data_IF_300571779734
#
_entry.id   IF_300571779734
#
_cell.length_a   1.000
_cell.length_b   1.000
_cell.length_c   1.000
_cell.angle_alpha   90.00
_cell.angle_beta   90.00
_cell.angle_gamma   90.00
#
_symmetry.space_group_name_H-M   'P 1'
#
loop_
_entity.id
_entity.type
_entity.pdbx_description
1 polymer ?
#
# COMPACT_ATOMS: atom_id res chain seq x y z
N UNK A 1 6.28 -3.09 10.87
CA UNK A 1 6.05 -3.99 12.20
C UNK A 1 6.72 -3.17 13.21
N UNK A 2 5.26 -2.46 14.39
CA UNK A 2 5.70 -1.91 15.48
C UNK A 2 6.08 -2.75 16.39
N UNK A 3 7.36 -3.06 16.23
CA UNK A 3 7.62 -3.64 17.17
C UNK A 3 7.05 -3.91 19.05
N UNK A 4 7.00 -4.87 19.71
CA UNK A 4 6.22 -4.94 20.71
C UNK A 4 7.16 -3.70 21.73
N UNK A 5 6.47 -2.94 22.39
CA UNK A 5 7.06 -1.48 22.77
C UNK A 5 7.89 -1.83 23.52
N UNK A 6 9.15 -1.27 23.36
CA UNK A 6 10.08 -1.45 24.91
C UNK A 6 9.78 -0.97 26.05
N UNK A 7 9.75 -2.04 27.23
CA UNK A 7 9.21 -1.94 28.33
C UNK A 7 10.40 -0.73 28.93
N UNK A 8 9.51 0.37 29.90
CA UNK A 8 9.92 1.08 30.45
C UNK A 8 8.99 2.61 30.82
N UNK A 9 8.57 3.13 29.89
CA UNK A 9 7.61 4.54 29.92
C UNK A 9 6.19 4.16 29.56
N UNK A 10 5.93 2.93 29.20
CA UNK A 10 4.70 2.54 28.82
C UNK A 10 3.72 2.31 30.17
N UNK A 11 4.28 2.03 31.28
CA UNK A 11 3.94 1.71 32.46
C UNK A 11 3.01 2.61 33.37
N UNK A 12 3.34 3.90 32.82
CA UNK A 12 2.38 5.05 33.52
C UNK A 12 1.35 5.00 33.88
N UNK A 13 0.22 4.69 34.14
CA UNK A 13 -1.61 4.32 33.84
C UNK A 13 -1.62 6.15 33.83
N UNK A 14 -2.54 6.33 32.64
CA UNK A 14 -2.74 7.87 31.86
C UNK A 14 -2.14 8.74 31.54
N UNK A 15 -0.87 8.68 30.91
CA UNK A 15 -0.63 9.60 29.92
C UNK A 15 -1.02 9.30 28.56
N UNK A 16 -1.65 10.15 27.76
CA UNK A 16 -1.58 10.21 25.89
C UNK A 16 -0.81 9.26 25.30
N UNK A 17 -0.45 9.15 24.75
CA UNK A 17 0.08 8.24 23.81
C UNK A 17 -0.25 8.27 21.94
N UNK A 18 0.77 9.23 21.56
CA UNK A 18 0.48 9.37 19.99
C UNK A 18 1.48 9.34 18.83
N UNK A 19 1.10 8.15 18.11
CA UNK A 19 2.48 7.53 17.24
C UNK A 19 2.49 9.13 15.78
N UNK A 20 3.59 9.67 16.13
CA UNK A 20 3.46 10.91 15.35
C UNK A 20 3.70 10.64 13.74
N UNK A 21 4.61 9.44 13.45
CA UNK A 21 5.07 9.33 12.18
C UNK A 21 5.34 7.52 12.44
N UNK A 22 4.74 6.93 11.21
CA UNK A 22 4.55 5.48 11.05
C UNK A 22 4.96 5.23 9.51
N UNK A 23 5.32 3.92 9.21
CA UNK A 23 5.41 2.88 7.78
C UNK A 23 6.76 4.11 7.18
N UNK A 24 7.12 5.16 7.40
CA UNK A 24 8.19 6.05 6.39
C UNK A 24 9.42 5.02 5.75
N UNK A 25 9.80 5.53 4.54
CA UNK A 25 11.21 4.77 4.01
C UNK A 25 11.64 4.84 5.10
N UNK A 26 12.80 4.52 5.41
CA UNK A 26 14.33 4.53 6.22
C UNK A 26 15.52 4.45 5.25
N UNK A 27 16.53 5.07 5.47
CA UNK A 27 17.47 5.14 4.59
C UNK A 27 18.06 3.67 3.84
N UNK A 28 17.82 3.41 2.34
CA UNK A 28 18.15 2.12 1.94
C UNK A 28 16.90 1.04 1.56
N UNK A 29 15.52 1.90 2.23
CA UNK A 29 14.46 1.30 2.18
C UNK A 29 13.65 1.23 1.02
N UNK A 30 12.65 -0.12 0.41
CA UNK A 30 12.41 0.47 -0.56
C UNK A 30 11.56 1.44 -1.15
N UNK A 31 11.90 2.00 -2.25
CA UNK A 31 11.24 3.59 -2.81
C UNK A 31 10.01 2.78 -3.76
N UNK A 32 8.89 3.59 -3.13
CA UNK A 32 7.48 3.63 -3.60
C UNK A 32 6.90 4.65 -4.32
N UNK A 33 7.89 4.72 -5.61
CA UNK A 33 7.56 5.74 -6.91
C UNK A 33 6.17 4.87 -6.83
N UNK A 34 4.99 5.87 -7.80
CA UNK A 34 3.95 5.43 -8.26
C UNK A 34 4.76 4.49 -9.63
N UNK A 35 5.90 4.41 -10.17
CA UNK A 35 6.49 3.79 -11.47
C UNK A 35 6.77 2.41 -10.76
N UNK A 36 7.18 2.10 -9.38
CA UNK A 36 7.75 0.88 -8.79
C UNK A 36 6.73 0.15 -9.10
N UNK A 37 7.08 -1.30 -9.09
CA UNK A 37 6.32 -2.62 -9.81
C UNK A 37 5.14 -2.53 -8.57
N UNK A 38 3.93 -3.06 -8.94
CA UNK A 38 2.89 -3.54 -8.46
C UNK A 38 2.75 -3.87 -6.86
N UNK A 39 3.72 -4.84 -6.63
CA UNK A 39 4.21 -5.79 -5.19
C UNK A 39 4.66 -4.86 -4.44
N UNK A 40 5.50 -3.54 -4.41
CA UNK A 40 6.42 -2.91 -4.23
C UNK A 40 5.48 -1.76 -3.23
N UNK A 41 4.21 -1.21 -4.28
CA UNK A 41 3.10 -0.54 -4.18
C UNK A 41 2.40 -0.80 -2.99
N UNK A 42 1.73 -2.06 -3.24
CA UNK A 42 0.55 -2.64 -2.13
C UNK A 42 1.59 -2.81 -1.00
N UNK A 43 2.71 -3.37 -0.97
CA UNK A 43 3.53 -3.50 0.38
C UNK A 43 3.49 -2.28 1.13
N UNK A 44 3.42 -1.06 0.56
CA UNK A 44 3.30 0.31 1.11
C UNK A 44 1.74 0.26 1.72
N UNK A 45 0.43 0.23 0.94
CA UNK A 45 -0.78 -0.35 1.57
C UNK A 45 -0.47 -1.02 2.43
N UNK A 46 -0.37 -2.06 2.52
CA UNK A 46 -0.38 -3.22 3.48
C UNK A 46 0.42 -2.60 4.74
N UNK A 47 1.16 -2.38 5.04
CA UNK A 47 1.86 -1.23 5.91
C UNK A 47 1.48 0.02 6.44
N UNK A 48 0.33 0.60 5.60
CA UNK A 48 -0.20 1.64 6.30
C UNK A 48 -1.61 1.23 7.04
N UNK A 49 -1.75 -0.19 6.28
CA UNK A 49 -3.34 -0.87 7.18
C UNK A 49 -2.94 -1.18 8.26
N UNK A 50 -2.02 -2.55 8.65
CA UNK A 50 -0.91 -2.98 9.57
C UNK A 50 -1.13 -1.48 10.89
N UNK A 51 -0.52 -0.71 10.66
CA UNK A 51 0.05 0.17 11.72
C UNK A 51 -1.02 0.99 12.21
N UNK A 52 -2.50 1.27 11.48
CA UNK A 52 -3.93 1.62 11.78
C UNK A 52 -4.39 1.09 12.87
N UNK A 53 -4.49 -0.59 11.87
CA UNK A 53 -4.99 -1.76 12.69
C UNK A 53 -4.72 -2.12 14.09
N UNK A 54 -3.17 -1.81 14.20
CA UNK A 54 -2.66 -2.12 15.40
C UNK A 54 -2.86 -1.06 16.13
N UNK A 55 -2.35 0.27 15.72
CA UNK A 55 -3.08 1.68 16.98
C UNK A 55 -4.25 1.62 17.17
N UNK A 56 -5.17 1.20 16.23
CA UNK A 56 -6.94 1.22 17.05
C UNK A 56 -7.08 -0.38 17.47
N UNK A 57 -6.80 -1.17 17.67
CA UNK A 57 -6.60 -2.45 18.25
C UNK A 57 -6.12 -2.18 20.22
N UNK A 58 -5.26 -1.10 20.41
CA UNK A 58 -5.21 -0.41 21.75
C UNK A 58 -5.50 0.64 22.39
N UNK A 59 -6.36 0.83 23.12
CA UNK A 59 -7.10 2.59 23.55
C UNK A 59 -6.02 3.76 24.57
N UNK A 60 -5.08 2.85 24.48
CA UNK A 60 -3.83 3.93 24.86
C UNK A 60 -3.51 4.48 23.80
N UNK A 61 -3.42 4.08 22.69
CA UNK A 61 -2.89 4.83 21.87
C UNK A 61 -3.99 5.61 21.34
N UNK A 62 -3.89 7.34 21.13
CA UNK A 62 -4.58 8.12 20.84
C UNK A 62 -4.63 8.72 19.50
N UNK A 63 -4.24 8.42 18.59
CA UNK A 63 -4.14 7.48 17.27
C UNK A 63 -2.65 7.71 16.90
N UNK A 64 -2.53 8.32 15.37
CA UNK A 64 -1.49 7.68 14.47
C UNK A 64 -1.44 8.68 13.47
N UNK A 65 -0.27 9.05 12.39
CA UNK A 65 -0.22 9.91 12.15
C UNK A 65 0.97 9.13 10.78
N UNK A 66 0.42 8.62 10.01
CA UNK A 66 1.23 7.89 8.86
C UNK A 66 2.22 9.29 7.96
N UNK A 67 3.73 8.69 7.84
CA UNK A 67 4.64 9.61 7.02
C UNK A 67 4.74 8.78 5.75
N UNK A 68 3.95 9.63 4.57
CA UNK A 68 3.89 11.08 4.72
C UNK A 68 2.71 11.27 3.35
N UNK A 69 2.29 12.36 3.66
CA UNK A 69 1.26 12.46 2.57
C UNK A 69 1.39 12.80 1.31
N UNK A 70 2.54 13.08 0.90
CA UNK A 70 3.07 13.53 -0.41
C UNK A 70 4.69 13.44 -0.45
N UNK A 71 5.12 12.76 -1.67
CA UNK A 71 6.72 12.85 -2.06
C UNK A 71 7.27 13.88 -1.34
N UNK A 72 8.40 14.06 -1.15
CA UNK A 72 9.08 15.39 -0.88
C UNK A 72 10.30 15.46 -1.35
N UNK A 73 11.28 16.41 -1.36
CA UNK A 73 12.38 16.59 -1.68
C UNK A 73 13.42 16.72 -0.18
N UNK A 74 14.79 15.10 -0.37
CA UNK A 74 15.57 15.10 0.65
C UNK A 74 17.26 14.69 -0.22
N UNK A 75 17.99 15.36 0.96
CA UNK A 75 18.91 14.96 0.38
C UNK A 75 19.19 13.30 0.96
N UNK A 76 18.46 12.67 1.68
CA UNK A 76 18.68 11.19 1.95
C UNK A 76 17.60 11.11 1.33
N UNK A 77 16.90 11.23 0.18
CA UNK A 77 16.13 10.90 -0.62
C UNK A 77 17.02 9.87 -1.62
N UNK A 78 16.32 9.52 -3.03
CA UNK A 78 16.91 8.63 -3.52
C UNK A 78 17.96 9.26 -4.75
N UNK A 79 19.58 8.59 -4.77
CA UNK A 79 20.81 9.30 -5.04
C UNK A 79 20.46 10.25 -5.87
N UNK A 80 19.70 9.45 -7.24
CA UNK A 80 19.67 10.24 -8.34
C UNK A 80 18.34 11.27 -8.58
N UNK A 81 17.61 11.35 -7.90
CA UNK A 81 16.74 12.37 -7.43
C UNK A 81 16.50 13.29 -6.64
N UNK A 82 16.99 12.74 -5.42
CA UNK A 82 16.58 13.58 -4.16
C UNK A 82 15.48 13.84 -3.81
N UNK A 83 14.63 12.92 -4.48
CA UNK A 83 12.99 12.12 -3.79
C UNK A 83 13.27 11.44 -2.86
N UNK A 84 12.27 11.78 -1.95
CA UNK A 84 12.08 10.44 -0.97
C UNK A 84 10.17 10.19 -1.32
N UNK A 85 10.14 8.92 -1.39
CA UNK A 85 9.34 8.61 -1.85
C UNK A 85 7.79 7.47 -0.99
N UNK A 86 8.18 8.56 0.39
CA UNK A 86 7.13 7.69 1.17
C UNK A 86 5.87 7.96 1.42
N UNK A 87 5.44 8.97 0.22
CA UNK A 87 4.31 9.79 -0.15
C UNK A 87 3.41 8.50 0.02
N UNK A 88 2.09 8.42 0.40
CA UNK A 88 0.71 8.07 0.41
C UNK A 88 0.60 8.85 -1.01
N UNK A 89 0.91 9.21 -1.38
CA UNK A 89 1.00 10.34 -3.05
C UNK A 89 1.64 10.65 -3.78
N UNK A 90 2.18 10.81 -4.62
CA UNK A 90 3.49 11.67 -4.78
C UNK A 90 3.66 12.71 -4.69
N UNK A 91 4.66 13.61 -5.55
CA UNK A 91 5.14 15.15 -5.46
C UNK A 91 4.40 15.72 -6.48
N UNK A 92 3.69 15.16 -7.15
CA UNK A 92 2.16 15.77 -7.87
C UNK A 92 0.97 15.75 -7.72
N UNK A 93 0.81 15.17 -6.19
CA UNK A 93 -0.41 14.84 -5.23
C UNK A 93 -1.06 13.67 -5.95
N UNK A 94 -0.66 12.78 -7.20
CA UNK A 94 -1.57 11.57 -7.64
C UNK A 94 -1.77 10.64 -6.55
N UNK A 95 -2.70 10.30 -5.72
CA UNK A 95 -2.45 8.76 -4.86
C UNK A 95 -1.98 7.89 -5.51
N UNK A 96 -1.27 7.33 -5.13
CA UNK A 96 -0.80 5.75 -4.91
C UNK A 96 -1.68 4.69 -4.06
N UNK A 97 -1.71 3.12 -4.27
CA UNK A 97 -2.53 2.32 -3.41
C UNK A 97 -2.17 2.48 -2.34
N UNK A 98 -1.31 3.25 -1.39
CA UNK A 98 -1.11 3.47 0.07
C UNK A 98 -2.52 4.64 0.52
N UNK A 99 -2.56 5.50 -0.29
CA UNK A 99 -3.57 6.38 -0.03
C UNK A 99 -4.94 5.77 -0.51
N UNK A 100 -5.34 5.06 -1.28
CA UNK A 100 -6.66 3.94 -1.32
C UNK A 100 -7.37 3.87 0.47
N UNK A 101 -6.17 2.89 0.88
CA UNK A 101 -6.33 2.71 2.49
C UNK A 101 -7.15 3.60 3.25
N UNK A 102 -6.32 5.00 2.97
CA UNK A 102 -7.15 6.24 3.71
C UNK A 102 -8.44 6.90 3.45
N UNK A 103 -7.97 6.78 2.06
CA UNK A 103 -9.48 7.20 1.52
C UNK A 103 -10.94 5.90 1.81
N UNK A 104 -10.76 5.08 1.76
CA UNK A 104 -11.92 3.90 2.00
C UNK A 104 -12.02 3.79 3.96
N UNK A 105 -11.33 4.52 4.69
CA UNK A 105 -11.99 4.77 5.86
C UNK A 105 -13.37 5.72 6.34
N UNK A 106 -13.67 6.18 4.92
CA UNK A 106 -14.99 6.96 5.48
C UNK A 106 -16.08 6.19 5.71
N UNK A 107 -17.15 6.61 6.39
CA UNK A 107 -18.54 5.58 6.77
C UNK A 107 -19.15 5.88 5.31
N UNK A 108 -19.41 4.74 5.22
CA UNK A 108 -20.44 3.91 3.59
C UNK A 108 -21.33 4.81 3.70
N UNK A 109 -22.37 5.22 4.29
CA UNK A 109 -23.46 5.63 4.67
C UNK A 109 -23.08 7.23 4.19
N UNK A 110 -22.01 7.45 4.34
CA UNK A 110 -21.70 9.13 3.24
C UNK A 110 -20.96 8.87 1.96
N UNK A 111 -20.33 8.02 1.87
CA UNK A 111 -19.79 7.72 0.67
C UNK A 111 -19.05 5.87 0.53
N UNK A 112 -20.09 5.48 -0.29
CA UNK A 112 -19.30 3.98 -0.50
C UNK A 112 -18.10 4.17 -1.24
N UNK A 113 -17.11 3.36 -1.03
CA UNK A 113 -15.55 3.34 -1.92
C UNK A 113 -15.22 2.35 -2.03
N UNK A 114 -14.76 1.82 -3.03
CA UNK A 114 -13.77 0.56 -3.38
C UNK A 114 -13.31 1.00 -4.61
N UNK A 115 -11.39 0.95 -3.95
CA UNK A 115 -10.60 1.01 -5.18
C UNK A 115 -9.50 0.00 -5.22
N UNK A 116 -9.37 -0.83 -6.43
CA UNK A 116 -8.46 -1.75 -6.31
C UNK A 116 -6.99 -1.17 -6.13
N UNK A 117 -6.37 -1.83 -5.10
CA UNK A 117 -4.90 -1.14 -4.77
C UNK A 117 -3.66 -1.95 -5.97
N UNK A 118 -4.31 -2.21 -7.53
CA UNK A 118 -3.21 -2.65 -8.34
C UNK A 118 -3.60 -2.24 -9.75
N UNK A 119 -2.75 -1.95 -10.61
CA UNK A 119 -2.96 -1.12 -11.77
C UNK A 119 -3.21 -2.41 -13.03
N UNK A 120 -4.40 -2.20 -13.76
CA UNK A 120 -4.75 -3.47 -14.58
C UNK A 120 -3.22 -3.38 -16.06
N UNK A 121 -2.53 -4.28 -15.70
CA UNK A 121 -1.49 -4.76 -16.78
C UNK A 121 -1.55 -6.13 -17.22
N UNK A 122 -1.06 -6.45 -18.05
CA UNK A 122 -1.16 -8.59 -18.60
C UNK A 122 0.70 -8.72 -18.54
N UNK A 123 0.90 -8.09 -17.45
CA UNK A 123 2.73 -8.75 -16.60
C UNK A 123 2.40 -9.88 -15.58
N UNK A 124 3.03 -9.87 -15.72
CA UNK A 124 3.21 -11.77 -14.90
C UNK A 124 2.63 -11.43 -13.10
N UNK A 125 2.87 -10.06 -12.76
CA UNK A 125 2.53 -9.49 -11.60
C UNK A 125 1.16 -9.30 -11.15
N UNK A 126 0.07 -9.25 -12.68
CA UNK A 126 -1.54 -8.99 -12.23
C UNK A 126 -1.96 -9.92 -12.25
N UNK A 127 -3.28 -9.64 -11.86
CA UNK A 127 -4.59 -10.83 -11.40
C UNK A 127 -4.49 -11.47 -13.02
N UNK A 128 -5.03 -12.49 -13.44
CA UNK A 128 -5.38 -13.57 -14.58
C UNK A 128 -6.55 -12.99 -14.45
N UNK A 129 -6.98 -12.72 -15.48
CA UNK A 129 -8.44 -12.55 -15.61
C UNK A 129 -8.97 -14.25 -16.26
N UNK A 130 -10.15 -14.22 -16.50
CA UNK A 130 -11.02 -15.76 -16.66
C UNK A 130 -10.27 -16.13 -18.28
N UNK A 131 -10.17 -14.95 -18.72
CA UNK A 131 -9.51 -15.65 -20.22
C UNK A 131 -8.04 -16.01 -20.06
N UNK A 132 -7.53 -16.30 -19.27
CA UNK A 132 -6.03 -16.93 -19.26
C UNK A 132 -6.16 -18.53 -19.36
N UNK A 133 -7.49 -19.10 -19.10
CA UNK A 133 -7.55 -20.11 -18.67
C UNK A 133 -8.46 -20.87 -20.22
N UNK A 134 -8.58 -19.75 -21.21
CA UNK A 134 -8.85 -20.47 -22.38
C UNK A 134 -7.86 -20.95 -24.12
N UNK A 135 -6.61 -21.12 -23.33
CA UNK A 135 -6.01 -21.57 -24.34
C UNK A 135 -4.86 -23.50 -24.19
N UNK A 136 -5.76 -23.97 -23.50
CA UNK A 136 -5.91 -25.64 -23.30
C UNK A 136 -6.53 -25.61 -24.14
N UNK A 137 -8.11 -25.52 -24.82
CA UNK A 137 -8.73 -26.26 -25.58
C UNK A 137 -7.85 -26.98 -26.50
N UNK A 138 -8.04 -28.53 -26.24
CA UNK A 138 -7.77 -29.42 -27.51
C UNK A 138 -7.96 -28.99 -28.96
N UNK A 139 -6.45 -29.37 -29.24
CA UNK A 139 -6.76 -29.19 -31.32
C UNK A 139 -7.78 -30.21 -31.42
N UNK A 140 -9.17 -29.71 -31.93
CA UNK A 140 -9.87 -30.63 -32.54
C UNK A 140 -9.36 -31.14 -33.89
N UNK A 141 -8.87 -32.16 -33.59
CA UNK A 141 -8.53 -33.02 -35.08
C UNK A 141 -9.66 -33.06 -35.89
N UNK A 142 -9.61 -32.30 -36.74
CA UNK A 142 -10.38 -32.07 -38.40
C UNK A 142 -10.88 -33.26 -38.77
N UNK A 143 -11.37 -34.06 -38.82
CA UNK A 143 -12.28 -34.73 -39.80
C UNK A 143 -13.25 -34.29 -40.66
N UNK A 144 -12.53 -34.14 -42.09
CA UNK A 144 -13.35 -33.32 -42.62
C UNK A 144 -14.34 -34.04 -43.44
N UNK A 145 -15.65 -34.13 -43.41
CA UNK A 145 -16.81 -34.55 -43.91
C UNK A 145 -17.05 -34.38 -45.34
N UNK A 146 -16.06 -35.15 -46.14
CA UNK A 146 -16.82 -35.47 -47.85
C UNK A 146 -18.09 -36.12 -47.59
N UNK A 147 -18.75 -35.04 -48.49
CA UNK A 147 -20.46 -35.08 -49.11
C UNK A 147 -20.02 -36.60 -49.88
#
# INVERSE_FOLDING_TARGET
YLRSVLPGIWSSPGIPYFISECVGGIDGGKSYYRTSPGAVQQSQALLHAQAHNQAGSDDRYCGLLGWCGFDYGSLHGAADTALHTSGVADIFRVPKPAAEFYRSQVDPRTRPVILPAFYWDFGPDSPQGPASRRSSAPTASGSRCTS
#
